data_IF_767958852011
#
_entry.id   IF_767958852011
#
_cell.length_a   1.000
_cell.length_b   1.000
_cell.length_c   1.000
_cell.angle_alpha   90.00
_cell.angle_beta   90.00
_cell.angle_gamma   90.00
#
_symmetry.space_group_name_H-M   'P 1'
#
loop_
_entity.id
_entity.type
_entity.pdbx_description
1 polymer ?
#
# COMPACT_ATOMS: atom_id res chain seq x y z
N UNK A 1 -2.50 18.60 -3.90
CA UNK A 1 -2.50 18.52 -2.49
C UNK A 1 -1.34 17.22 -2.72
N UNK A 2 -0.15 16.94 -1.75
CA UNK A 2 0.62 16.44 -2.07
C UNK A 2 0.21 15.33 -0.72
N UNK A 3 -0.14 13.92 -1.33
CA UNK A 3 -0.16 13.09 -0.28
C UNK A 3 0.90 11.85 0.13
N UNK A 4 1.15 11.79 1.31
CA UNK A 4 2.13 10.74 1.85
C UNK A 4 1.97 9.38 2.36
N UNK A 5 2.00 8.55 1.97
CA UNK A 5 1.39 7.50 2.66
C UNK A 5 2.68 6.47 3.30
N UNK A 6 2.23 6.09 4.68
CA UNK A 6 2.85 5.60 5.22
C UNK A 6 3.09 4.14 5.38
N UNK A 7 2.71 3.74 4.51
CA UNK A 7 2.82 2.28 3.75
C UNK A 7 3.82 1.02 4.49
N UNK A 8 4.86 1.44 4.26
CA UNK A 8 6.22 1.12 4.92
C UNK A 8 6.04 0.48 6.45
N UNK A 9 5.61 2.00 7.25
CA UNK A 9 5.70 1.56 8.37
C UNK A 9 4.60 1.05 9.32
N UNK A 10 3.38 1.06 8.52
CA UNK A 10 1.98 0.31 9.34
C UNK A 10 2.37 -1.00 8.54
N UNK A 11 3.59 -1.71 7.58
CA UNK A 11 3.74 -3.20 7.50
C UNK A 11 4.74 -3.62 8.24
N UNK A 12 5.77 -2.90 8.45
CA UNK A 12 6.97 -3.17 9.41
C UNK A 12 5.97 -3.60 10.90
N UNK A 13 4.96 -2.61 11.77
CA UNK A 13 3.90 -2.69 12.72
C UNK A 13 3.10 -4.00 12.34
N UNK A 14 2.75 -4.57 11.23
CA UNK A 14 2.11 -5.40 11.48
C UNK A 14 3.01 -6.90 10.86
N UNK A 15 4.29 -6.64 11.16
CA UNK A 15 5.16 -7.70 10.06
C UNK A 15 4.77 -8.57 9.24
N UNK A 16 3.93 -7.71 7.96
CA UNK A 16 3.92 -8.14 7.12
C UNK A 16 4.69 -7.93 5.76
N UNK A 17 4.52 -8.64 4.68
CA UNK A 17 5.55 -8.16 3.50
C UNK A 17 4.69 -7.34 2.23
N UNK A 18 5.56 -7.09 1.50
CA UNK A 18 4.71 -6.18 0.12
C UNK A 18 4.01 -7.22 -0.12
N UNK A 19 4.49 -8.58 -0.84
CA UNK A 19 3.58 -9.53 -1.45
C UNK A 19 2.58 -10.04 -0.55
N UNK A 20 2.50 -10.20 0.51
CA UNK A 20 1.66 -10.28 1.27
C UNK A 20 0.55 -9.15 1.61
N UNK A 21 0.88 -8.30 1.44
CA UNK A 21 -0.02 -6.97 1.77
C UNK A 21 -0.51 -6.93 0.17
N UNK A 22 0.09 -6.92 -0.87
CA UNK A 22 -0.71 -7.24 -2.33
C UNK A 22 -1.62 -8.81 -2.68
N UNK A 23 -1.27 -9.59 -1.95
CA UNK A 23 -2.09 -10.65 -2.07
C UNK A 23 -3.72 -10.33 -0.74
N UNK A 24 -3.69 -9.81 0.38
CA UNK A 24 -4.51 -9.67 0.92
C UNK A 24 -5.41 -8.55 0.34
N UNK A 25 -4.95 -8.07 0.10
CA UNK A 25 -6.04 -6.29 -0.84
C UNK A 25 -5.98 -6.72 -2.29
N UNK A 26 -5.27 -7.99 -3.07
CA UNK A 26 -6.27 -8.76 -4.03
C UNK A 26 -5.55 -7.21 -5.41
N UNK A 27 -4.56 -6.63 -4.94
CA UNK A 27 -3.78 -5.58 -5.83
C UNK A 27 -2.39 -6.26 -5.92
N UNK A 28 -2.14 -5.56 -7.19
CA UNK A 28 -0.81 -6.04 -7.85
C UNK A 28 0.67 -5.46 -7.09
N UNK A 29 1.85 -5.99 -6.55
CA UNK A 29 2.47 -6.19 -5.57
C UNK A 29 3.43 -4.48 -6.13
N UNK A 30 3.64 -4.00 -7.62
CA UNK A 30 4.27 -3.56 -7.99
C UNK A 30 3.29 -2.13 -6.80
N UNK A 31 2.03 -2.18 -7.21
CA UNK A 31 1.25 -0.99 -6.57
C UNK A 31 1.96 -0.42 -5.15
N UNK A 32 1.63 -1.40 -4.47
CA UNK A 32 2.05 -1.55 -3.02
C UNK A 32 3.61 -0.95 -2.80
N UNK A 33 4.35 -1.32 -3.92
CA UNK A 33 5.87 -1.26 -3.69
C UNK A 33 6.52 0.33 -4.32
N UNK A 34 5.26 1.06 -4.90
CA UNK A 34 5.27 2.12 -5.56
C UNK A 34 4.76 3.21 -4.63
N UNK A 35 3.79 2.76 -3.72
CA UNK A 35 2.79 3.59 -2.41
C UNK A 35 4.20 3.16 -1.18
N UNK A 36 4.58 2.53 -0.97
CA UNK A 36 6.18 2.11 -0.36
C UNK A 36 6.82 3.07 -0.42
N UNK A 37 7.56 3.64 -1.39
CA UNK A 37 8.02 4.69 -1.77
C UNK A 37 7.59 5.93 -1.98
N UNK A 38 6.35 6.32 -2.20
CA UNK A 38 5.30 7.66 -2.78
C UNK A 38 6.12 7.99 -4.00
N UNK A 39 6.10 6.98 -4.74
CA UNK A 39 6.65 7.04 -6.35
C UNK A 39 5.10 7.16 -6.94
N UNK A 40 3.88 7.08 -7.02
CA UNK A 40 3.00 7.14 -6.76
C UNK A 40 2.23 8.46 -7.00
N UNK A 41 1.82 9.08 -8.41
CA UNK A 41 1.35 10.21 -8.36
C UNK A 41 -0.09 10.42 -8.04
N UNK A 42 -0.93 8.79 -8.25
CA UNK A 42 -2.77 9.14 -8.68
C UNK A 42 -2.76 7.77 -7.92
N UNK A 43 -3.65 7.50 -7.12
CA UNK A 43 -4.41 6.42 -6.49
C UNK A 43 -5.74 6.45 -6.29
N UNK A 44 -6.55 5.20 -6.69
CA UNK A 44 -7.60 5.34 -6.35
C UNK A 44 -8.39 4.86 -4.78
N UNK A 45 -9.81 5.71 -4.16
CA UNK A 45 -10.20 5.41 -3.25
C UNK A 45 -10.29 3.65 -2.94
N UNK A 46 -11.28 3.02 -3.94
CA UNK A 46 -11.23 1.86 -4.17
C UNK A 46 -9.91 0.86 -3.41
N UNK A 47 -9.40 1.45 -3.58
CA UNK A 47 -7.75 0.39 -3.68
C UNK A 47 -7.47 0.84 -2.47
N UNK A 48 -7.09 1.99 -2.51
CA UNK A 48 -6.82 2.24 -0.38
C UNK A 48 -7.44 1.93 -0.04
N UNK A 49 -9.24 1.29 0.38
CA UNK A 49 -9.49 0.52 1.36
C UNK A 49 -9.31 -0.65 1.21
N UNK A 50 -8.91 -0.89 -0.07
CA UNK A 50 -8.64 -2.60 0.18
C UNK A 50 -7.30 -2.65 1.03
N UNK A 51 -6.42 -2.12 1.15
CA UNK A 51 -5.03 -2.37 1.09
C UNK A 51 -4.99 -1.95 2.73
N UNK A 52 -5.91 -0.68 3.53
CA UNK A 52 -6.26 -0.46 4.56
C UNK A 52 -6.81 -1.49 5.69
N UNK A 53 -7.65 -2.00 5.02
CA UNK A 53 -8.35 -3.37 5.63
C UNK A 53 -7.56 -4.48 6.33
N UNK A 54 -6.25 -4.54 6.12
CA UNK A 54 -5.29 -5.39 6.05
C UNK A 54 -4.15 -5.09 7.07
#
# INVERSE_FOLDING_TARGET
MKLTIKSKEVMEEKGITQLELAKKANVRQAAISELCRNAREEVNLAMLTRIAKH
#
